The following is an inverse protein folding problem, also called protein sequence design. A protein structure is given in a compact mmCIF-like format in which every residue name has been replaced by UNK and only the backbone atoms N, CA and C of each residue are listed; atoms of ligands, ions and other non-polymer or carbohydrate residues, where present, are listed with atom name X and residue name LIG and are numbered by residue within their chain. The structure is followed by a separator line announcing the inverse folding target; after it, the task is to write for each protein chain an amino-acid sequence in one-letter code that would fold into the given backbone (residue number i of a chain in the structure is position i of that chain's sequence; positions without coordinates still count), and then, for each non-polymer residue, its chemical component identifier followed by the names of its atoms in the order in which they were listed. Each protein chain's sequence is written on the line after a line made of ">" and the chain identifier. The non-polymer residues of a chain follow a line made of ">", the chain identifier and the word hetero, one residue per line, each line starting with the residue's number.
data_IF_164592254566
#
_entry.id   IF_164592254566
#
_cell.length_a   1.000
_cell.length_b   1.000
_cell.length_c   1.000
_cell.angle_alpha   90.00
_cell.angle_beta   90.00
_cell.angle_gamma   90.00
#
_symmetry.space_group_name_H-M   'P 1'
#
loop_
_entity.id
_entity.type
_entity.pdbx_description
1 polymer ?
#
# COMPACT_ATOMS: atom_id res chain seq x y z
N UNK A 1 13.93 -24.50 -27.91
CA UNK A 1 12.36 -24.49 -27.33
C UNK A 1 11.84 -22.74 -27.25
N UNK A 2 11.26 -22.55 -27.56
CA UNK A 2 10.60 -21.12 -27.14
C UNK A 2 9.57 -21.28 -25.57
N UNK A 3 10.27 -20.13 -25.02
CA UNK A 3 9.47 -20.45 -23.16
C UNK A 3 9.62 -18.71 -22.92
N UNK A 4 8.24 -18.61 -22.35
CA UNK A 4 7.93 -17.29 -21.37
C UNK A 4 7.81 -17.59 -19.83
N UNK A 5 8.19 -16.79 -19.18
CA UNK A 5 8.21 -17.06 -17.67
C UNK A 5 7.22 -15.80 -17.45
N UNK A 6 6.08 -15.82 -16.96
CA UNK A 6 5.07 -14.89 -16.43
C UNK A 6 5.52 -15.27 -15.36
N UNK A 7 5.83 -13.70 -13.92
CA UNK A 7 5.67 -13.43 -12.94
C UNK A 7 5.05 -12.51 -12.67
N UNK A 8 3.81 -13.05 -11.97
CA UNK A 8 2.92 -11.99 -11.26
C UNK A 8 3.21 -11.85 -9.86
N UNK A 9 2.91 -10.10 -10.08
CA UNK A 9 3.02 -9.25 -8.32
C UNK A 9 2.11 -8.97 -8.14
N UNK A 10 1.08 -8.83 -7.08
CA UNK A 10 -0.10 -8.14 -6.92
C UNK A 10 -0.66 -7.50 -8.18
N UNK A 11 -0.68 -5.94 -8.79
CA UNK A 11 -1.03 -5.57 -9.81
C UNK A 11 -0.25 -5.41 -10.79
N UNK A 12 1.02 -5.65 -10.92
CA UNK A 12 2.04 -5.90 -12.09
C UNK A 12 2.36 -7.08 -12.55
N UNK A 13 2.57 -7.46 -13.46
CA UNK A 13 2.95 -8.47 -14.31
C UNK A 13 4.37 -8.24 -15.20
N UNK A 14 5.38 -9.27 -14.53
CA UNK A 14 6.78 -9.03 -15.33
C UNK A 14 6.46 -10.65 -16.29
N UNK A 15 7.12 -9.73 -17.11
CA UNK A 15 7.23 -11.00 -18.61
C UNK A 15 8.57 -10.99 -18.81
N UNK A 16 8.96 -12.33 -19.16
CA UNK A 16 10.36 -12.66 -19.50
C UNK A 16 10.45 -13.86 -20.35
N UNK A 17 11.11 -13.66 -21.68
CA UNK A 17 10.82 -15.51 -22.62
C UNK A 17 12.95 -15.15 -23.09
N UNK A 18 12.72 -16.51 -23.84
CA UNK A 18 14.13 -16.51 -24.77
C UNK A 18 13.98 -16.39 -25.99
N UNK A 19 12.34 -15.81 -26.72
CA UNK A 19 12.31 -15.56 -27.82
C UNK A 19 11.94 -13.76 -27.76
N UNK A 20 12.09 -12.50 -28.20
CA UNK A 20 11.97 -11.65 -28.07
C UNK A 20 10.17 -11.18 -28.85
N UNK A 21 10.30 -11.86 -30.45
CA UNK A 21 9.37 -12.14 -30.87
C UNK A 21 8.00 -12.36 -30.63
N UNK A 22 8.09 -13.72 -29.74
CA UNK A 22 7.08 -14.51 -28.85
C UNK A 22 6.66 -13.76 -28.31
N UNK A 23 7.25 -13.54 -27.25
CA UNK A 23 7.10 -12.10 -26.16
C UNK A 23 6.43 -10.80 -26.58
N UNK A 24 6.51 -10.50 -27.69
CA UNK A 24 6.03 -9.17 -28.56
C UNK A 24 4.60 -9.39 -28.82
N UNK A 25 4.23 -10.47 -28.96
CA UNK A 25 3.25 -10.84 -29.73
C UNK A 25 2.05 -11.71 -28.52
N UNK A 26 2.80 -11.94 -27.39
CA UNK A 26 1.78 -12.32 -25.86
C UNK A 26 1.65 -11.34 -25.75
N UNK A 27 2.80 -10.23 -25.48
CA UNK A 27 2.13 -8.70 -24.45
C UNK A 27 0.94 -7.86 -26.05
N UNK A 28 1.37 -8.29 -27.11
CA UNK A 28 0.37 -7.74 -27.89
C UNK A 28 -1.09 -8.62 -27.51
N UNK A 29 -0.98 -10.10 -27.69
CA UNK A 29 -2.50 -10.82 -27.42
C UNK A 29 -3.18 -10.38 -25.81
N UNK A 30 -2.18 -9.79 -24.91
CA UNK A 30 -2.46 -9.83 -23.29
C UNK A 30 -3.36 -8.42 -23.28
N UNK A 31 -2.95 -7.38 -24.00
CA UNK A 31 -3.32 -6.02 -24.45
C UNK A 31 -4.34 -5.92 -24.97
N UNK A 32 -4.87 -6.78 -26.41
CA UNK A 32 -6.01 -6.80 -26.84
C UNK A 32 -7.27 -7.56 -25.59
N UNK A 33 -7.12 -8.57 -24.96
CA UNK A 33 -7.91 -9.02 -24.03
C UNK A 33 -8.28 -8.35 -22.77
N UNK A 34 -6.93 -8.10 -22.41
CA UNK A 34 -7.13 -7.29 -20.94
C UNK A 34 -6.69 -5.48 -21.07
N UNK A 35 -7.50 -4.84 -20.48
CA UNK A 35 -6.95 -3.51 -19.87
C UNK A 35 -5.84 -2.90 -19.31
N UNK A 36 -4.66 -3.35 -20.52
CA UNK A 36 -3.13 -3.21 -19.59
C UNK A 36 -2.17 -1.84 -19.93
N UNK A 37 -2.04 -1.22 -19.33
CA UNK A 37 -0.88 0.16 -19.32
C UNK A 37 0.11 -0.47 -18.97
N UNK A 38 1.15 -0.82 -20.29
CA UNK A 38 2.70 -0.46 -20.82
C UNK A 38 3.49 0.20 -20.19
N UNK A 39 4.52 -0.35 -18.90
CA UNK A 39 4.97 0.68 -18.88
C UNK A 39 6.36 0.76 -18.90
N UNK A 40 6.82 0.17 -19.83
CA UNK A 40 8.31 0.37 -20.69
C UNK A 40 9.05 -1.06 -20.05
N UNK A 41 10.35 -1.21 -21.05
CA UNK A 41 11.38 -1.62 -20.60
C UNK A 41 12.00 -1.38 -19.02
N UNK A 42 12.17 -2.28 -18.62
CA UNK A 42 12.74 -3.02 -16.86
C UNK A 42 14.24 -2.20 -16.89
N UNK A 43 14.46 -1.20 -17.59
CA UNK A 43 16.04 -0.11 -17.59
C UNK A 43 16.19 0.09 -16.38
N UNK A 44 15.13 0.47 -15.45
CA UNK A 44 15.42 1.06 -14.00
C UNK A 44 15.69 -0.34 -12.86
N UNK A 45 15.78 -1.41 -13.04
CA UNK A 45 16.16 -2.77 -12.94
C UNK A 45 17.00 -3.43 -13.24
N UNK A 46 17.75 -3.04 -14.38
CA UNK A 46 18.99 -3.60 -14.94
C UNK A 46 20.48 -3.64 -14.15
N UNK A 47 20.42 -2.56 -13.53
CA UNK A 47 21.95 -2.48 -12.57
C UNK A 47 21.54 -2.27 -11.53
N UNK A 48 20.81 -3.91 -10.61
CA UNK A 48 20.88 -2.96 -9.38
C UNK A 48 22.29 -3.11 -8.60
N UNK A 49 22.23 -2.22 -7.73
CA UNK A 49 23.82 -2.02 -7.01
C UNK A 49 23.47 -2.93 -5.94
N UNK A 50 24.72 -2.81 -4.99
CA UNK A 50 25.05 -4.14 -4.11
C UNK A 50 24.01 -3.57 -3.04
N UNK A 51 23.61 -2.46 -2.93
CA UNK A 51 23.25 -1.59 -2.03
C UNK A 51 21.73 -1.97 -2.08
N UNK A 52 20.63 -1.96 -3.67
CA UNK A 52 19.63 -2.57 -3.80
C UNK A 52 19.02 -3.93 -3.43
N UNK A 53 20.49 -5.31 -3.68
CA UNK A 53 20.75 -5.78 -3.35
C UNK A 53 20.30 -6.38 -1.63
N UNK A 54 20.96 -5.61 -0.27
CA UNK A 54 21.28 -5.48 0.51
C UNK A 54 19.33 -5.35 0.92
N UNK A 55 19.05 -4.12 0.42
CA UNK A 55 17.71 -3.96 0.69
C UNK A 55 16.65 -4.93 0.45
N UNK A 56 16.83 -5.64 -0.66
CA UNK A 56 16.23 -6.71 -0.81
C UNK A 56 16.29 -8.21 0.10
N UNK A 57 17.92 -8.36 0.63
CA UNK A 57 18.04 -9.28 1.66
C UNK A 57 16.92 -8.54 2.71
N UNK A 58 16.97 -7.24 3.01
CA UNK A 58 16.46 -7.09 4.21
C UNK A 58 14.96 -7.46 4.48
N UNK A 59 14.84 -7.35 3.19
CA UNK A 59 12.87 -7.76 2.89
C UNK A 59 12.73 -8.99 3.47
N UNK A 60 13.48 -9.69 2.35
CA UNK A 60 13.51 -10.92 2.87
C UNK A 60 13.44 -11.70 3.94
N UNK A 61 14.60 -11.41 4.35
CA UNK A 61 14.81 -11.70 5.87
C UNK A 61 13.79 -11.38 6.84
N UNK A 62 12.84 -9.85 6.34
CA UNK A 62 12.21 -9.80 7.36
C UNK A 62 10.80 -10.65 7.21
N UNK A 63 10.57 -11.10 6.60
CA UNK A 63 9.35 -12.05 5.75
C UNK A 63 9.83 -13.26 6.06
N UNK A 64 10.82 -13.85 6.16
CA UNK A 64 11.09 -15.29 6.49
C UNK A 64 10.98 -15.22 8.31
N UNK A 65 11.48 -14.13 9.24
CA UNK A 65 11.31 -13.78 10.08
C UNK A 65 10.45 -13.69 10.83
N UNK A 66 9.25 -13.76 9.95
CA UNK A 66 8.05 -12.89 10.74
C UNK A 66 6.89 -13.84 10.39
N UNK A 67 6.85 -14.78 9.38
CA UNK A 67 6.38 -16.22 9.29
C UNK A 67 5.23 -16.65 10.23
N UNK A 68 5.35 -16.08 11.58
CA UNK A 68 4.71 -16.72 12.20
C UNK A 68 3.63 -15.77 12.74
N UNK A 69 3.99 -14.21 12.71
CA UNK A 69 3.22 -13.37 12.98
C UNK A 69 2.38 -12.67 11.76
N UNK A 70 0.82 -12.57 12.31
CA UNK A 70 -0.18 -12.04 11.45
C UNK A 70 -1.00 -11.15 11.75
N UNK A 71 -2.07 -10.60 11.40
CA UNK A 71 -3.37 -9.77 11.92
C UNK A 71 -4.51 -11.14 12.23
N UNK A 72 -4.29 -10.93 13.43
CA UNK A 72 -5.54 -11.34 13.89
C UNK A 72 -6.91 -11.18 13.78
N UNK A 73 -8.00 -11.50 13.32
CA UNK A 73 -9.24 -11.17 13.44
C UNK A 73 -10.14 -11.70 14.36
N UNK A 74 -10.69 -11.33 15.28
CA UNK A 74 -11.77 -11.67 15.99
C UNK A 74 -13.05 -11.69 15.89
N UNK A 75 -13.86 -12.89 15.62
CA UNK A 75 -15.39 -12.82 15.66
C UNK A 75 -16.53 -11.93 16.28
N UNK A 76 -15.89 -12.00 17.97
CA UNK A 76 -16.40 -11.38 18.71
C UNK A 76 -16.04 -10.22 18.89
N UNK A 77 -16.47 -8.98 18.00
CA UNK A 77 -15.63 -7.77 18.65
C UNK A 77 -17.20 -6.93 18.17
N UNK A 78 -16.93 -5.78 18.26
CA UNK A 78 -17.94 -4.16 18.23
C UNK A 78 -17.95 -3.81 17.05
N UNK A 79 -18.92 -2.90 16.68
CA UNK A 79 -19.08 -3.06 15.59
C UNK A 79 -18.96 -1.51 15.16
N UNK A 80 -17.89 -0.99 16.68
CA UNK A 80 -17.91 0.29 15.78
C UNK A 80 -16.47 0.50 15.11
N UNK A 81 -16.71 1.81 14.43
CA UNK A 81 -15.41 2.13 13.50
C UNK A 81 -14.45 3.25 14.10
N UNK A 82 -13.79 3.02 14.31
CA UNK A 82 -12.41 4.43 14.55
C UNK A 82 -10.94 3.94 13.85
N UNK A 83 -10.27 4.96 13.82
CA UNK A 83 -9.03 4.63 13.49
C UNK A 83 -8.06 5.76 14.42
N UNK A 84 -6.68 5.40 13.94
CA UNK A 84 -5.12 6.53 14.45
C UNK A 84 -4.93 7.01 13.15
N UNK A 85 -4.10 8.24 13.50
CA UNK A 85 -3.23 9.07 12.29
C UNK A 85 -1.84 9.42 13.33
N UNK A 86 -0.93 9.47 12.32
CA UNK A 86 0.24 9.85 12.41
C UNK A 86 1.08 10.25 11.88
N UNK A 87 1.83 11.17 11.51
CA UNK A 87 3.07 11.84 10.83
C UNK A 87 4.24 11.90 10.83
N UNK A 88 5.07 10.91 10.45
CA UNK A 88 7.00 11.10 10.50
C UNK A 88 6.95 12.78 9.40
N UNK A 89 7.44 13.94 10.17
CA UNK A 89 7.45 14.73 9.44
C UNK A 89 8.86 14.83 9.10
N UNK A 90 9.21 15.16 7.41
CA UNK A 90 10.14 15.33 7.22
C UNK A 90 10.97 14.36 7.37
N UNK A 91 10.57 13.50 7.65
CA UNK A 91 11.58 11.24 7.57
C UNK A 91 12.33 11.27 6.12
N UNK A 92 11.61 11.36 5.29
CA UNK A 92 12.16 11.11 3.84
C UNK A 92 13.54 12.43 3.42
N UNK A 93 14.90 11.76 4.20
CA UNK A 93 15.62 12.24 3.56
C UNK A 93 16.40 13.46 2.59
N UNK A 94 15.83 12.33 1.43
CA UNK A 94 16.11 13.20 0.02
C UNK A 94 15.26 14.37 -0.05
N UNK A 95 14.08 14.08 0.23
CA UNK A 95 12.60 15.00 -0.25
C UNK A 95 12.39 15.77 0.79
N UNK A 96 12.44 15.66 1.92
CA UNK A 96 12.52 16.11 3.71
C UNK A 96 10.62 16.43 3.34
N UNK A 97 10.06 15.36 2.13
CA UNK A 97 8.74 14.72 2.47
C UNK A 97 8.47 14.07 3.91
N UNK A 98 7.63 14.25 4.49
CA UNK A 98 6.61 13.48 5.66
C UNK A 98 6.16 12.29 5.34
N UNK A 99 5.74 11.81 5.99
CA UNK A 99 5.29 10.00 5.97
C UNK A 99 3.95 10.04 6.83
N UNK A 100 2.77 10.09 6.14
CA UNK A 100 1.61 9.53 6.74
C UNK A 100 1.07 8.32 7.27
N UNK A 101 1.00 8.30 8.44
CA UNK A 101 0.39 7.25 8.68
C UNK A 101 -0.86 7.02 9.48
N UNK A 102 -1.83 5.80 8.89
CA UNK A 102 -3.18 5.74 9.56
C UNK A 102 -3.51 4.05 9.69
N UNK A 103 -4.56 3.79 10.55
CA UNK A 103 -4.82 2.53 10.67
C UNK A 103 -6.51 2.32 11.07
N UNK A 104 -6.82 2.02 10.63
CA UNK A 104 -8.57 1.80 10.61
C UNK A 104 -9.09 0.68 11.46
N UNK A 105 -10.15 0.50 12.76
CA UNK A 105 -10.59 -0.43 12.95
C UNK A 105 -12.07 -0.94 13.13
N UNK A 106 -12.48 -1.80 13.00
CA UNK A 106 -14.00 -2.35 13.22
C UNK A 106 -14.01 -3.54 14.72
N UNK A 107 -13.81 -2.43 15.54
CA UNK A 107 -14.40 -3.10 16.83
C UNK A 107 -12.53 -3.27 17.39
N UNK A 108 -12.17 -4.74 17.22
CA UNK A 108 -11.10 -5.21 17.93
C UNK A 108 -9.97 -5.63 16.79
N UNK A 109 -10.43 -5.71 15.59
CA UNK A 109 -10.14 -5.89 14.22
C UNK A 109 -9.93 -4.57 13.15
N UNK A 110 -8.39 -4.70 12.43
CA UNK A 110 -7.24 -3.44 12.27
C UNK A 110 -8.09 -4.21 10.52
N UNK A 111 -9.09 -3.41 10.19
CA UNK A 111 -9.28 -3.51 8.33
C UNK A 111 -8.59 -2.43 7.39
N UNK A 112 -8.68 -1.72 8.03
CA UNK A 112 -7.37 -0.69 7.03
C UNK A 112 -6.37 -0.02 7.39
N UNK A 113 -4.96 0.10 6.71
CA UNK A 113 -3.99 0.61 7.00
C UNK A 113 -3.06 1.36 5.87
N UNK A 114 -2.44 2.41 6.03
CA UNK A 114 -1.41 2.99 5.02
C UNK A 114 -0.46 3.41 5.71
N UNK A 115 0.63 3.36 5.01
CA UNK A 115 2.13 4.30 5.41
C UNK A 115 2.50 4.48 4.15
N UNK A 116 2.39 6.22 3.52
CA UNK A 116 2.70 6.68 2.54
C UNK A 116 3.22 7.85 2.81
N UNK A 117 4.34 8.21 1.93
CA UNK A 117 4.89 9.70 1.73
C UNK A 117 3.85 10.64 1.63
N UNK A 118 3.79 11.82 2.04
CA UNK A 118 3.13 12.81 1.43
C UNK A 118 3.51 13.30 0.10
N UNK A 119 2.98 13.54 -1.13
CA UNK A 119 3.22 14.54 -2.39
C UNK A 119 4.28 15.35 -2.18
N UNK A 120 3.48 16.67 -1.43
CA UNK A 120 4.43 17.77 -1.57
C UNK A 120 5.17 17.82 0.31
N UNK A 121 6.23 18.49 0.57
CA UNK A 121 6.70 18.65 1.83
C UNK A 121 5.52 20.07 2.72
N UNK A 122 5.72 19.32 4.05
CA UNK A 122 5.06 20.40 5.42
C UNK A 122 6.35 21.11 5.50
N UNK A 123 5.98 22.18 5.76
CA UNK A 123 5.92 23.47 6.90
C UNK A 123 6.79 23.33 7.92
N UNK A 124 5.37 22.42 8.86
CA UNK A 124 5.42 22.42 9.69
C UNK A 124 5.21 20.43 10.20
N UNK A 125 5.38 20.78 11.80
CA UNK A 125 4.94 18.81 12.25
C UNK A 125 3.46 19.09 12.04
N UNK A 126 2.94 20.24 12.59
CA UNK A 126 1.19 20.20 12.63
C UNK A 126 0.83 20.25 11.28
N UNK A 127 1.40 20.53 10.33
CA UNK A 127 0.86 20.70 9.10
C UNK A 127 0.94 19.47 8.05
N UNK A 128 2.42 18.52 8.75
CA UNK A 128 2.30 17.08 8.23
C UNK A 128 1.13 16.27 8.82
N UNK A 129 0.95 16.15 10.36
CA UNK A 129 -0.73 15.64 10.96
C UNK A 129 -1.46 15.93 10.60
N UNK A 130 -2.08 17.16 9.95
CA UNK A 130 -3.01 17.51 9.94
C UNK A 130 -3.49 17.12 8.22
N UNK A 131 -2.58 16.51 7.36
CA UNK A 131 -2.34 16.05 6.10
C UNK A 131 -2.65 14.23 6.58
N UNK A 132 -2.10 14.06 7.26
CA UNK A 132 -2.41 12.67 7.52
C UNK A 132 -3.48 12.18 7.87
N UNK A 133 -4.23 13.29 9.16
CA UNK A 133 -5.77 13.29 9.36
C UNK A 133 -6.52 13.51 8.50
N UNK A 134 -6.12 14.47 7.21
CA UNK A 134 -7.39 14.26 6.46
C UNK A 134 -7.10 12.93 5.26
N UNK A 135 -6.01 12.43 5.48
CA UNK A 135 -6.29 11.14 4.53
C UNK A 135 -6.77 9.75 5.87
N UNK A 136 -6.82 9.63 6.76
CA UNK A 136 -7.23 8.83 7.93
C UNK A 136 -8.60 9.36 7.48
N UNK A 137 -9.06 10.45 7.78
CA UNK A 137 -10.98 10.76 7.63
C UNK A 137 -11.24 10.22 6.20
N UNK A 138 -10.54 10.67 5.17
CA UNK A 138 -10.92 9.66 4.10
C UNK A 138 -10.91 8.16 3.85
N UNK A 139 -10.04 7.73 4.18
CA UNK A 139 -10.48 6.24 4.39
C UNK A 139 -11.78 6.37 5.29
N UNK A 140 -11.60 6.27 6.67
CA UNK A 140 -12.82 5.97 7.46
C UNK A 140 -14.18 6.26 6.75
N UNK A 141 -14.31 7.32 6.26
CA UNK A 141 -15.14 7.87 5.65
C UNK A 141 -15.70 7.26 4.30
N UNK A 142 -15.03 6.61 3.54
CA UNK A 142 -15.04 5.46 2.43
C UNK A 142 -15.49 3.92 2.86
N UNK A 143 -14.55 3.77 4.04
CA UNK A 143 -15.42 2.60 4.79
C UNK A 143 -16.56 2.67 5.32
N UNK A 144 -16.96 3.85 6.36
CA UNK A 144 -18.37 3.74 6.33
C UNK A 144 -19.37 3.84 5.76
N UNK A 145 -18.69 4.57 4.11
CA UNK A 145 -20.04 3.88 2.83
C UNK A 145 -20.11 2.94 2.58
N UNK A 146 -18.87 1.95 2.45
CA UNK A 146 -18.92 0.49 2.10
C UNK A 146 -19.55 -0.52 2.84
N UNK A 147 -19.28 -0.17 4.12
CA UNK A 147 -20.37 -0.65 5.73
C UNK A 147 -21.98 -0.44 5.42
N UNK A 148 -22.39 0.72 4.89
CA UNK A 148 -23.51 0.85 4.70
C UNK A 148 -24.56 0.06 3.47
N UNK A 149 -23.37 0.45 2.40
CA UNK A 149 -23.92 -0.20 1.22
C UNK A 149 -23.99 -2.11 1.62
N UNK A 150 -23.64 -2.31 1.81
CA UNK A 150 -23.30 -3.87 2.69
C UNK A 150 -24.81 -4.22 3.56
N UNK A 151 -25.22 -2.98 4.07
CA UNK A 151 -26.34 -3.53 5.46
C UNK A 151 -26.07 -3.28 6.82
N UNK A 152 -24.67 -2.76 6.70
CA UNK A 152 -23.93 -2.54 7.94
C UNK A 152 -24.23 -1.07 8.62
N UNK A 153 -25.48 -0.90 9.76
CA UNK A 153 -25.44 0.09 10.29
C UNK A 153 -24.67 0.53 11.62
N UNK A 154 -23.44 1.45 11.40
CA UNK A 154 -22.49 1.65 12.75
C UNK A 154 -23.48 2.84 13.24
N UNK A 155 -23.80 2.58 14.60
CA UNK A 155 -24.82 2.91 15.58
C UNK A 155 -23.91 4.29 16.31
N UNK A 156 -22.76 4.91 16.13
CA UNK A 156 -22.09 5.79 16.43
C UNK A 156 -21.09 6.73 15.71
N UNK A 157 -21.01 7.69 15.92
CA UNK A 157 -19.78 8.64 14.84
C UNK A 157 -18.66 7.92 15.02
N UNK A 158 -17.76 7.53 13.83
CA UNK A 158 -16.49 7.36 13.61
C UNK A 158 -15.52 8.24 14.63
N UNK A 159 -15.00 7.59 15.23
CA UNK A 159 -13.88 8.48 16.31
C UNK A 159 -12.28 8.55 15.56
N UNK A 160 -11.74 9.55 15.46
CA UNK A 160 -10.10 9.39 14.63
C UNK A 160 -9.25 9.98 15.66
N UNK A 161 -8.31 9.45 16.12
CA UNK A 161 -7.39 9.56 17.47
C UNK A 161 -6.27 10.09 16.66
N UNK A 162 -5.52 11.23 16.89
CA UNK A 162 -4.42 12.12 16.78
C UNK A 162 -3.45 12.81 17.48
N UNK A 163 -2.26 12.33 17.66
CA UNK A 163 -1.61 12.78 18.98
C UNK A 163 -0.99 14.01 19.16
N UNK A 164 -1.63 14.70 18.29
CA UNK A 164 -1.51 16.01 17.72
C UNK A 164 -2.12 17.04 19.36
N UNK A 165 -0.87 17.19 19.68
CA UNK A 165 -1.47 18.71 21.26
C UNK A 165 -1.72 19.99 20.87
#
# INVERSE_FOLDING_TARGET
>A
MDTILLLLYVDDIVLTGTSPQLLTDFIKSLSTTFHMKNLGSLHDLWQPTVADFLKLKRVLRYVKGTVSMGIFLHSNSTMNLYGFSDADWAGCLNTRCSTTGFCTYLGSNIISWSAKKQPTVSHSSTEAEYRALTSATADLTWIGFVLRDIGISLSSPTVLFCDNQ
#
